data_IF_447654508870
#
_entry.id   IF_447654508870
#
_cell.length_a   1.000
_cell.length_b   1.000
_cell.length_c   1.000
_cell.angle_alpha   90.00
_cell.angle_beta   90.00
_cell.angle_gamma   90.00
#
_symmetry.space_group_name_H-M   'P 1'
#
loop_
_entity.id
_entity.type
_entity.pdbx_description
1 polymer ?
#
# COMPACT_ATOMS: atom_id res chain seq x y z
N UNK A 1 6.88 -45.47 -11.14
CA UNK A 1 7.44 -44.29 -11.79
C UNK A 1 7.01 -42.99 -11.26
N UNK A 2 8.44 -42.06 -10.55
CA UNK A 2 8.43 -40.86 -9.85
C UNK A 2 8.62 -39.98 -10.60
N UNK A 3 7.73 -38.94 -10.60
CA UNK A 3 7.29 -37.65 -11.94
C UNK A 3 8.42 -36.91 -11.44
N UNK A 4 9.19 -36.40 -12.78
CA UNK A 4 10.33 -35.95 -12.11
C UNK A 4 10.09 -34.33 -12.11
N UNK A 5 10.24 -33.47 -10.95
CA UNK A 5 10.31 -32.04 -11.03
C UNK A 5 11.32 -31.24 -12.30
N UNK A 6 10.66 -30.77 -13.11
CA UNK A 6 11.61 -30.23 -13.47
C UNK A 6 11.42 -28.74 -12.66
N UNK A 7 12.68 -28.34 -12.20
CA UNK A 7 13.37 -27.02 -11.51
C UNK A 7 13.70 -26.09 -12.43
N UNK A 8 13.39 -25.31 -12.84
CA UNK A 8 12.87 -24.06 -13.68
C UNK A 8 13.91 -23.27 -12.85
N UNK A 9 15.20 -23.34 -13.76
CA UNK A 9 17.04 -22.68 -13.66
C UNK A 9 16.32 -21.56 -14.43
N UNK A 10 16.30 -20.17 -13.34
CA UNK A 10 16.26 -18.71 -12.69
C UNK A 10 17.77 -18.43 -13.76
N UNK A 11 17.18 -17.92 -15.30
CA UNK A 11 18.19 -17.89 -16.26
C UNK A 11 18.41 -15.98 -15.72
N UNK A 12 19.07 -15.81 -15.08
CA UNK A 12 19.44 -14.23 -15.19
C UNK A 12 20.19 -13.77 -16.15
N UNK A 13 19.62 -13.05 -17.10
CA UNK A 13 20.08 -12.26 -18.12
C UNK A 13 21.10 -11.82 -18.09
N UNK A 14 22.98 -12.30 -18.35
CA UNK A 14 23.75 -11.64 -17.90
C UNK A 14 23.84 -10.21 -18.61
N UNK A 15 23.48 -8.87 -18.33
CA UNK A 15 23.98 -7.65 -19.00
C UNK A 15 25.59 -7.26 -19.09
N UNK A 16 25.93 -6.91 -19.75
CA UNK A 16 27.40 -6.45 -20.15
C UNK A 16 27.70 -5.67 -19.19
N UNK A 17 28.92 -6.50 -18.70
CA UNK A 17 29.95 -5.16 -17.78
C UNK A 17 30.52 -4.42 -18.57
N UNK A 18 30.21 -3.43 -19.27
CA UNK A 18 30.83 -2.35 -19.60
C UNK A 18 31.33 -1.30 -18.40
N UNK A 19 32.23 -0.79 -17.82
CA UNK A 19 32.32 -0.13 -16.92
C UNK A 19 31.95 1.28 -17.38
N UNK A 20 30.74 1.83 -17.49
CA UNK A 20 30.62 2.96 -16.70
C UNK A 20 30.21 3.11 -15.59
N UNK A 21 30.73 4.00 -14.87
CA UNK A 21 30.58 4.29 -13.47
C UNK A 21 29.10 4.99 -13.46
N UNK A 22 28.24 4.62 -13.40
CA UNK A 22 26.71 5.10 -13.02
C UNK A 22 26.95 5.69 -12.06
N UNK A 23 26.38 7.12 -12.64
CA UNK A 23 26.61 8.38 -11.54
C UNK A 23 25.46 7.62 -10.28
N UNK A 24 26.00 8.07 -8.91
CA UNK A 24 24.95 7.67 -7.96
C UNK A 24 23.99 8.37 -8.04
N UNK A 25 22.45 7.37 -8.19
CA UNK A 25 21.37 7.94 -8.62
C UNK A 25 21.32 8.83 -7.34
N UNK A 26 20.61 10.01 -7.69
CA UNK A 26 21.22 11.12 -6.68
C UNK A 26 19.01 10.77 -5.80
N UNK A 27 18.35 9.88 -6.31
CA UNK A 27 17.36 9.13 -5.79
C UNK A 27 17.83 8.22 -4.61
N UNK A 28 18.41 7.61 -4.59
CA UNK A 28 19.08 6.75 -3.28
C UNK A 28 19.60 7.50 -2.29
N UNK A 29 19.83 8.65 -2.13
CA UNK A 29 20.59 9.91 -1.31
C UNK A 29 19.61 9.96 0.28
N UNK A 30 18.13 10.86 -0.46
CA UNK A 30 17.10 10.32 0.38
C UNK A 30 16.35 8.92 1.42
N UNK A 31 16.80 8.41 0.27
CA UNK A 31 16.10 6.71 1.18
C UNK A 31 17.44 6.80 2.62
N UNK A 32 18.88 6.48 1.81
CA UNK A 32 19.66 6.09 3.03
C UNK A 32 19.82 7.50 3.93
N UNK A 33 19.19 8.72 3.92
CA UNK A 33 19.20 9.55 4.68
C UNK A 33 17.57 9.40 5.76
N UNK A 34 16.91 8.85 5.58
CA UNK A 34 15.87 8.78 5.75
C UNK A 34 16.30 7.03 6.56
N UNK A 35 16.37 6.03 5.92
CA UNK A 35 17.39 5.00 6.81
C UNK A 35 18.18 5.41 7.83
N UNK A 36 19.02 6.44 7.98
CA UNK A 36 20.21 6.71 8.82
C UNK A 36 19.09 7.31 10.04
N UNK A 37 18.19 7.50 10.20
CA UNK A 37 17.17 8.28 11.36
C UNK A 37 16.47 7.00 11.99
N UNK A 38 16.80 5.56 11.49
CA UNK A 38 16.30 4.50 12.38
C UNK A 38 17.13 4.40 13.73
N UNK A 39 16.70 4.21 14.88
CA UNK A 39 17.33 3.67 15.55
C UNK A 39 17.88 2.27 15.37
N UNK A 40 18.91 1.79 15.68
CA UNK A 40 19.15 0.49 15.66
C UNK A 40 19.26 -0.39 16.62
N UNK A 41 18.48 -1.48 16.31
CA UNK A 41 17.99 -2.12 18.32
C UNK A 41 19.05 -2.89 18.39
N UNK A 42 20.37 -3.29 17.71
CA UNK A 42 21.24 -4.19 17.75
C UNK A 42 22.56 -3.56 18.83
N UNK A 43 23.64 -4.40 19.76
CA UNK A 43 24.01 -4.07 20.54
C UNK A 43 25.56 -3.21 19.69
N UNK A 44 26.08 -2.46 19.79
CA UNK A 44 27.49 -1.66 19.45
C UNK A 44 28.10 -2.97 19.32
N UNK A 45 29.13 -3.94 19.62
CA UNK A 45 29.58 -4.93 19.14
C UNK A 45 29.48 -6.22 18.58
N UNK A 46 28.05 -5.81 17.95
CA UNK A 46 27.01 -6.63 16.95
C UNK A 46 27.13 -5.81 15.28
N UNK A 47 27.32 -4.69 15.78
CA UNK A 47 27.17 -3.31 14.60
C UNK A 47 28.46 -3.76 13.70
N UNK A 48 28.31 -5.03 12.68
CA UNK A 48 29.13 -5.07 11.66
C UNK A 48 28.86 -4.29 10.51
N UNK A 49 27.85 -3.92 10.66
CA UNK A 49 27.30 -3.24 8.99
C UNK A 49 26.19 -1.81 9.42
N UNK A 50 26.41 -0.91 9.20
CA UNK A 50 25.14 0.26 9.69
C UNK A 50 23.92 -0.55 8.86
N UNK A 51 22.81 0.26 10.00
CA UNK A 51 21.53 -0.72 9.46
C UNK A 51 20.71 0.11 8.30
N UNK A 52 20.94 1.32 8.09
CA UNK A 52 20.54 1.84 6.95
C UNK A 52 21.42 1.29 5.52
N UNK A 53 22.24 0.40 5.55
CA UNK A 53 23.62 0.23 4.67
C UNK A 53 22.40 -0.91 4.58
N UNK A 54 22.40 -1.81 5.49
CA UNK A 54 21.73 -3.52 5.43
C UNK A 54 19.79 -3.49 4.80
N UNK A 55 19.42 -2.06 5.35
CA UNK A 55 18.28 -1.73 4.58
C UNK A 55 17.94 -1.30 3.62
N UNK A 56 19.12 -0.65 3.29
CA UNK A 56 19.15 0.20 1.66
C UNK A 56 19.56 -1.53 0.67
N UNK A 57 19.80 -2.48 1.15
CA UNK A 57 20.87 -3.50 0.08
C UNK A 57 19.07 -4.18 -0.03
N UNK A 58 18.50 -4.30 0.84
CA UNK A 58 17.05 -5.35 1.45
C UNK A 58 16.24 -4.58 0.02
N UNK A 59 15.85 -3.30 0.34
CA UNK A 59 14.64 -2.65 -0.19
C UNK A 59 15.34 -2.86 -1.82
N UNK A 60 17.02 -2.60 -2.28
CA UNK A 60 17.46 -2.45 -4.10
C UNK A 60 17.44 -4.53 -3.99
N UNK A 61 17.76 -4.72 -3.57
CA UNK A 61 17.56 -6.02 -3.72
C UNK A 61 16.25 -6.73 -4.04
N UNK A 62 14.98 -6.91 -3.15
CA UNK A 62 13.23 -6.53 -3.46
C UNK A 62 13.69 -5.68 -5.52
N UNK A 63 13.52 -4.54 -4.97
CA UNK A 63 13.60 -4.22 -6.52
C UNK A 63 13.88 -4.57 -7.73
N UNK A 64 15.14 -5.55 -7.54
CA UNK A 64 15.78 -6.22 -8.12
C UNK A 64 14.98 -8.08 -8.08
N UNK A 65 13.60 -7.71 -7.56
CA UNK A 65 13.15 -9.02 -7.74
C UNK A 65 13.31 -10.20 -6.72
N UNK A 66 14.55 -10.10 -5.82
CA UNK A 66 15.02 -10.76 -4.95
C UNK A 66 13.81 -11.29 -3.95
N UNK A 67 13.60 -12.87 -3.77
CA UNK A 67 11.87 -13.12 -3.03
C UNK A 67 12.73 -13.66 -1.85
N UNK A 68 13.31 -13.68 -1.38
CA UNK A 68 14.15 -14.01 0.00
C UNK A 68 15.69 -13.21 0.58
N UNK A 69 16.29 -13.68 1.51
CA UNK A 69 17.14 -13.29 2.61
C UNK A 69 18.60 -13.96 1.60
N UNK A 70 18.25 -15.10 1.09
CA UNK A 70 19.27 -15.81 0.40
C UNK A 70 19.89 -15.00 -0.73
N UNK A 71 18.65 -14.92 -1.84
CA UNK A 71 18.96 -14.43 -2.96
C UNK A 71 19.41 -12.54 -2.48
N UNK A 72 19.02 -11.71 -1.67
CA UNK A 72 19.35 -10.77 -1.29
C UNK A 72 20.71 -10.67 -1.05
N UNK A 73 21.26 -11.74 -0.33
CA UNK A 73 22.89 -11.76 0.36
C UNK A 73 23.61 -12.12 -1.08
N UNK A 74 23.27 -12.81 -2.14
CA UNK A 74 23.89 -13.24 -3.29
C UNK A 74 24.04 -12.38 -4.30
N UNK A 75 22.15 -11.36 -4.08
CA UNK A 75 22.67 -10.41 -4.78
C UNK A 75 23.80 -9.26 -4.44
N UNK A 76 23.66 -9.19 -3.19
CA UNK A 76 25.13 -8.20 -2.38
C UNK A 76 26.49 -8.44 -2.82
N UNK A 77 26.66 -9.93 -2.75
CA UNK A 77 27.80 -10.34 -3.09
C UNK A 77 28.19 -9.98 -4.63
N UNK A 78 27.19 -10.36 -5.89
CA UNK A 78 27.24 -10.28 -6.83
C UNK A 78 27.39 -8.93 -7.15
N UNK A 79 27.00 -7.73 -6.46
CA UNK A 79 27.22 -6.23 -7.10
C UNK A 79 28.03 -5.45 -5.52
N UNK A 80 28.69 -6.31 -5.06
CA UNK A 80 29.80 -5.93 -4.03
C UNK A 80 30.44 -4.60 -4.53
N UNK A 81 31.18 -4.85 -5.81
CA UNK A 81 31.91 -3.45 -6.35
C UNK A 81 31.23 -1.96 -6.82
N UNK A 82 30.17 -2.43 -7.12
CA UNK A 82 28.95 -1.17 -7.34
C UNK A 82 28.57 -0.54 -5.52
N UNK A 83 28.00 -1.39 -4.45
CA UNK A 83 27.70 -0.85 -3.27
C UNK A 83 29.20 -0.45 -2.73
N UNK A 84 30.43 -0.84 -2.50
CA UNK A 84 31.53 0.23 -2.72
C UNK A 84 31.66 0.86 -2.56
N UNK A 85 31.83 1.17 -4.44
CA UNK A 85 31.81 1.82 -5.21
C UNK A 85 30.88 3.43 -4.49
N UNK A 86 29.70 2.86 -3.97
CA UNK A 86 29.02 3.86 -3.15
C UNK A 86 29.07 4.40 -2.02
N UNK A 87 29.81 3.53 -1.29
CA UNK A 87 30.39 4.14 0.32
C UNK A 87 29.96 2.81 1.14
N UNK A 88 28.92 1.69 0.17
CA UNK A 88 28.10 0.67 0.58
C UNK A 88 29.03 -0.33 1.36
N UNK A 89 29.33 -1.38 2.40
CA UNK A 89 29.71 -2.70 2.34
C UNK A 89 31.17 -2.52 2.07
N UNK A 90 32.01 -1.24 2.05
CA UNK A 90 33.64 -1.70 1.64
C UNK A 90 34.46 -2.97 1.82
N UNK A 91 33.67 -3.46 3.45
CA UNK A 91 34.60 -4.84 3.72
C UNK A 91 33.51 -5.93 3.41
N UNK A 92 32.55 -5.99 2.59
CA UNK A 92 31.60 -7.03 2.10
C UNK A 92 30.25 -7.27 2.49
N UNK A 93 29.72 -7.75 2.26
CA UNK A 93 28.11 -7.94 2.74
C UNK A 93 27.28 -9.07 3.94
N UNK A 94 26.56 -8.64 4.17
CA UNK A 94 25.93 -9.72 5.31
C UNK A 94 25.02 -10.57 4.76
N UNK A 95 25.65 -12.02 5.42
CA UNK A 95 24.65 -12.97 5.24
C UNK A 95 23.23 -12.94 5.19
N UNK A 96 22.39 -13.90 4.73
CA UNK A 96 21.61 -14.29 4.51
C UNK A 96 21.15 -14.48 5.90
N UNK A 97 21.33 -14.69 6.85
CA UNK A 97 21.51 -15.34 8.39
C UNK A 97 21.48 -13.71 8.90
N UNK A 98 22.78 -12.74 8.56
CA UNK A 98 22.44 -11.85 9.34
C UNK A 98 21.20 -10.56 8.82
N UNK A 99 20.76 -10.29 7.65
CA UNK A 99 19.68 -10.20 6.91
C UNK A 99 18.41 -10.20 7.94
N UNK A 100 18.22 -11.97 8.07
CA UNK A 100 16.85 -12.51 8.99
C UNK A 100 16.65 -12.20 10.11
N UNK A 101 17.90 -11.95 11.27
CA UNK A 101 18.43 -11.28 12.51
C UNK A 101 18.17 -9.88 12.91
N UNK A 102 18.82 -8.94 11.99
CA UNK A 102 18.35 -8.01 11.79
C UNK A 102 16.67 -7.27 11.72
N UNK A 103 15.96 -7.90 10.88
CA UNK A 103 14.64 -7.45 10.42
C UNK A 103 14.03 -8.50 11.49
N UNK A 104 14.53 -8.81 12.32
CA UNK A 104 13.24 -9.49 13.45
C UNK A 104 13.57 -8.52 14.74
N UNK A 105 14.82 -8.05 14.60
CA UNK A 105 15.16 -6.69 15.55
C UNK A 105 14.12 -5.63 15.38
N UNK A 106 13.55 -5.28 14.13
CA UNK A 106 13.60 -4.31 13.51
C UNK A 106 12.09 -3.82 13.97
N UNK A 107 11.69 -2.54 14.86
CA UNK A 107 10.33 -1.98 14.74
C UNK A 107 9.43 -2.23 13.17
N UNK A 108 8.74 -3.07 13.17
CA UNK A 108 8.06 -2.53 11.77
C UNK A 108 7.14 -1.79 11.41
N UNK A 109 6.48 -0.72 13.07
CA UNK A 109 6.09 0.29 12.40
C UNK A 109 6.72 1.10 12.54
N UNK A 110 7.87 1.44 13.37
CA UNK A 110 8.74 2.65 12.53
C UNK A 110 9.49 2.63 11.10
N UNK A 111 9.99 1.02 10.77
CA UNK A 111 10.21 1.16 9.46
C UNK A 111 9.20 1.23 8.65
N UNK A 112 8.06 1.01 8.90
CA UNK A 112 6.92 1.26 7.63
C UNK A 112 6.61 2.67 7.39
N UNK A 113 6.62 3.65 8.64
CA UNK A 113 6.15 4.86 8.45
C UNK A 113 7.74 5.53 7.61
N UNK A 114 8.62 5.23 8.15
CA UNK A 114 10.04 5.63 7.39
C UNK A 114 10.19 5.54 6.02
N UNK A 115 9.59 4.28 5.20
CA UNK A 115 9.27 3.46 3.79
C UNK A 115 8.39 4.94 3.51
N UNK A 116 7.18 4.72 4.14
CA UNK A 116 6.09 5.57 3.80
C UNK A 116 6.31 7.39 3.25
N UNK A 117 7.20 7.37 3.93
CA UNK A 117 8.02 9.13 3.97
C UNK A 117 8.47 8.96 2.93
N UNK A 118 9.51 8.25 2.66
CA UNK A 118 10.19 8.13 1.38
C UNK A 118 9.37 7.55 0.47
N UNK A 119 8.33 7.00 0.20
CA UNK A 119 7.94 7.17 -1.47
C UNK A 119 7.31 7.80 -1.53
N UNK A 120 6.81 8.81 -0.50
CA UNK A 120 5.61 10.25 -0.66
C UNK A 120 7.29 11.39 -1.18
N UNK A 121 8.61 10.84 -1.11
CA UNK A 121 9.53 11.96 -1.59
C UNK A 121 9.03 11.64 -3.25
N UNK A 122 9.53 10.41 -3.10
CA UNK A 122 10.13 9.68 -4.41
C UNK A 122 8.76 9.90 -5.71
N UNK A 123 7.58 9.75 -5.13
CA UNK A 123 6.25 9.58 -6.22
C UNK A 123 6.51 11.29 -6.35
N UNK A 124 6.07 12.01 -4.75
CA UNK A 124 5.44 13.78 -5.28
C UNK A 124 4.34 13.31 -4.77
N UNK A 125 3.54 14.97 -4.81
CA UNK A 125 1.77 14.86 -4.78
C UNK A 125 1.00 14.21 -5.79
N UNK A 126 0.03 13.32 -4.52
CA UNK A 126 -0.42 12.50 -5.56
C UNK A 126 -1.73 12.82 -5.75
N UNK A 127 -2.13 12.61 -6.70
CA UNK A 127 -4.15 12.85 -7.20
C UNK A 127 -4.74 11.75 -7.57
N UNK A 128 -5.61 12.20 -8.08
CA UNK A 128 -6.35 10.97 -8.71
C UNK A 128 -7.43 9.70 -7.26
N UNK A 129 -7.29 8.58 -7.57
CA UNK A 129 -7.95 7.62 -6.54
C UNK A 129 -6.90 6.77 -5.75
N UNK A 130 -6.81 7.05 -4.78
CA UNK A 130 -6.42 5.93 -3.62
C UNK A 130 -7.56 4.90 -3.26
N UNK A 131 -7.01 4.01 -3.83
CA UNK A 131 -7.43 2.94 -3.03
C UNK A 131 -7.32 1.66 -1.93
N UNK A 132 -7.67 2.09 -0.99
CA UNK A 132 -7.26 1.32 0.15
C UNK A 132 -8.21 -0.16 0.51
N UNK A 133 -6.94 -1.14 0.38
CA UNK A 133 -7.72 -2.89 0.79
C UNK A 133 -7.05 -3.45 1.38
N UNK A 134 -7.59 -4.48 2.26
CA UNK A 134 -6.85 -5.57 3.19
C UNK A 134 -6.94 -6.71 2.46
N UNK A 135 -5.52 -7.29 2.05
CA UNK A 135 -4.91 -8.44 1.86
C UNK A 135 -4.61 -9.54 2.80
N UNK A 136 -4.74 -10.40 2.63
CA UNK A 136 -3.81 -11.92 3.53
C UNK A 136 -3.26 -12.30 3.06
N UNK A 137 -1.54 -12.00 3.35
CA UNK A 137 -0.94 -13.06 2.87
C UNK A 137 -0.55 -14.49 3.49
N UNK A 138 -1.44 -15.40 2.51
CA UNK A 138 -1.17 -16.94 2.81
C UNK A 138 -0.25 -17.62 2.97
N UNK A 139 1.09 -17.18 2.33
CA UNK A 139 2.35 -17.59 2.39
C UNK A 139 3.22 -17.61 3.99
N UNK A 140 2.28 -16.63 4.41
CA UNK A 140 3.26 -16.16 5.68
C UNK A 140 2.75 -16.92 6.96
N UNK A 141 1.99 -17.80 6.96
CA UNK A 141 1.64 -18.90 7.68
C UNK A 141 2.49 -20.09 8.01
N UNK A 142 3.11 -20.54 8.97
CA UNK A 142 4.20 -21.41 8.93
C UNK A 142 3.32 -22.68 9.97
N UNK A 143 2.75 -23.52 9.13
CA UNK A 143 1.79 -24.35 10.10
C UNK A 143 0.90 -24.10 10.94
N UNK A 144 -0.17 -25.15 12.17
CA UNK A 144 -0.81 -24.10 12.85
C UNK A 144 -0.75 -23.35 14.01
N UNK A 145 0.43 -22.67 13.83
CA UNK A 145 1.01 -21.81 15.02
C UNK A 145 1.56 -20.25 14.42
N UNK A 146 2.00 -20.16 13.52
CA UNK A 146 1.13 -18.61 12.58
C UNK A 146 -0.05 -18.18 12.13
N UNK A 147 -0.51 -17.45 12.51
CA UNK A 147 -1.88 -16.78 12.00
C UNK A 147 -1.07 -15.65 10.80
N UNK A 148 -1.63 -16.01 9.63
CA UNK A 148 -1.62 -15.70 8.01
C UNK A 148 -1.73 -14.03 8.40
N UNK A 149 -0.47 -13.39 8.29
CA UNK A 149 -0.54 -11.46 8.28
C UNK A 149 -1.11 -11.28 7.17
N UNK A 150 -1.90 -10.65 7.70
CA UNK A 150 -2.91 -9.58 7.00
C UNK A 150 -2.73 -8.31 6.93
N UNK A 151 -2.56 -7.33 6.08
CA UNK A 151 -2.54 -6.11 5.21
C UNK A 151 -3.19 -5.10 4.88
N UNK A 152 -3.52 -4.04 5.47
CA UNK A 152 -4.10 -2.92 4.72
C UNK A 152 -2.79 -1.90 4.03
N UNK A 153 -2.87 -1.90 2.86
CA UNK A 153 -2.42 -1.02 1.86
C UNK A 153 -3.36 0.04 1.38
N UNK A 154 -2.57 1.42 1.04
CA UNK A 154 -2.99 2.23 0.40
C UNK A 154 -2.42 2.53 -1.10
N UNK A 155 -2.72 1.94 -2.39
CA UNK A 155 -2.45 2.10 -3.84
C UNK A 155 -2.92 3.25 -4.36
N UNK A 156 -1.62 4.23 -4.96
CA UNK A 156 -2.40 5.33 -6.09
C UNK A 156 -2.59 4.97 -7.59
N UNK A 157 -3.64 4.70 -8.01
CA UNK A 157 -4.03 4.19 -9.03
C UNK A 157 -2.99 5.18 -10.33
N UNK A 158 -3.00 6.66 -9.81
CA UNK A 158 -2.39 7.30 -10.90
C UNK A 158 -0.89 7.20 -11.21
N UNK A 159 0.14 7.11 -10.11
CA UNK A 159 1.28 6.10 -10.01
C UNK A 159 1.44 4.84 -10.04
N UNK A 160 0.40 3.74 -9.66
CA UNK A 160 0.70 2.65 -9.63
C UNK A 160 1.77 1.79 -8.45
N UNK A 161 1.69 2.58 -7.73
CA UNK A 161 2.29 2.53 -6.36
C UNK A 161 1.89 2.36 -5.08
N UNK A 162 2.06 1.56 -4.22
CA UNK A 162 1.73 1.37 -2.73
C UNK A 162 2.30 2.38 -1.90
N UNK A 163 1.47 3.10 -1.46
CA UNK A 163 1.75 4.92 -0.75
C UNK A 163 2.54 4.16 0.55
N UNK A 164 1.32 3.25 1.29
CA UNK A 164 2.03 2.86 2.74
C UNK A 164 1.11 2.14 2.72
N UNK A 165 1.70 0.47 3.99
CA UNK A 165 0.59 -0.39 3.94
C UNK A 165 0.54 -0.02 5.58
N UNK A 166 0.34 -1.14 6.54
CA UNK A 166 -0.05 -1.44 8.04
C UNK A 166 0.18 -2.89 7.93
N UNK A 167 0.31 -3.75 8.85
CA UNK A 167 0.35 -5.02 9.20
C UNK A 167 -0.90 -5.27 10.53
N UNK A 168 -1.58 -6.11 9.82
CA UNK A 168 -3.03 -6.09 11.15
C UNK A 168 -2.98 -7.65 11.97
N UNK A 169 -2.99 -8.35 13.05
CA UNK A 169 -3.01 -9.39 13.84
C UNK A 169 -3.86 -10.06 13.02
N UNK A 170 -4.98 -10.18 12.59
CA UNK A 170 -6.60 -10.37 12.11
C UNK A 170 -7.29 -9.27 10.94
N UNK A 171 -7.92 -9.79 10.11
CA UNK A 171 -8.88 -9.17 9.43
C UNK A 171 -9.78 -8.73 9.60
N UNK A 172 -10.04 -8.72 11.06
CA UNK A 172 -11.42 -8.15 11.75
C UNK A 172 -10.71 -7.02 12.49
N UNK A 173 -9.03 -6.80 12.19
CA UNK A 173 -9.17 -5.20 12.67
C UNK A 173 -8.24 -4.16 11.36
N UNK A 174 -9.20 -4.53 9.97
CA UNK A 174 -8.64 -3.44 9.25
C UNK A 174 -9.57 -2.22 9.46
N UNK A 175 -10.66 -2.28 9.86
CA UNK A 175 -11.49 -0.90 10.38
C UNK A 175 -10.31 0.09 11.34
N UNK A 176 -9.74 -0.48 12.13
CA UNK A 176 -8.85 0.16 13.01
C UNK A 176 -7.10 0.42 12.40
N UNK A 177 -6.91 -0.26 11.31
CA UNK A 177 -5.78 -0.28 10.44
C UNK A 177 -6.40 0.60 9.10
N UNK A 178 -7.06 1.10 8.95
CA UNK A 178 -7.42 2.08 7.83
C UNK A 178 -6.87 3.17 8.19
N UNK A 179 -7.09 3.63 9.54
CA UNK A 179 -6.94 5.34 10.04
C UNK A 179 -5.74 5.43 10.47
N UNK A 180 -5.25 4.23 10.61
CA UNK A 180 -3.38 4.22 10.27
C UNK A 180 -2.46 4.28 9.25
N UNK A 181 -2.97 3.73 8.33
CA UNK A 181 -3.41 3.67 6.58
C UNK A 181 -3.05 5.43 6.42
N UNK A 182 -3.88 6.08 6.42
CA UNK A 182 -4.29 7.27 6.44
C UNK A 182 -3.31 8.37 6.96
N UNK A 183 -3.07 8.30 8.11
CA UNK A 183 -1.95 8.97 8.91
C UNK A 183 -0.94 8.86 8.27
N UNK A 184 -0.19 7.75 7.76
CA UNK A 184 0.93 7.88 7.17
C UNK A 184 1.03 8.26 5.41
N UNK A 185 -0.28 8.62 4.79
CA UNK A 185 -0.17 9.07 3.41
C UNK A 185 -1.27 10.54 2.93
N UNK A 186 -0.33 11.33 2.49
CA UNK A 186 -1.00 12.62 1.82
C UNK A 186 -2.10 12.56 1.19
N UNK A 187 -3.38 12.43 1.16
CA UNK A 187 -4.72 12.35 0.52
C UNK A 187 -5.33 13.29 -0.03
N UNK A 188 -4.53 14.84 0.20
CA UNK A 188 -5.54 16.14 -0.16
C UNK A 188 -5.67 16.17 -1.68
N UNK A 189 -6.60 16.47 -1.47
CA UNK A 189 -7.11 16.36 -3.55
C UNK A 189 -7.61 15.10 -4.32
N UNK A 190 -7.45 14.21 -3.55
CA UNK A 190 -7.64 12.40 -3.85
C UNK A 190 -8.65 12.16 -3.74
N UNK A 191 -9.50 11.32 -4.25
CA UNK A 191 -10.49 10.25 -4.05
C UNK A 191 -10.37 9.08 -3.54
N UNK A 192 -10.45 9.07 -1.95
CA UNK A 192 -10.24 7.56 -1.35
C UNK A 192 -11.35 6.47 -1.75
N UNK A 193 -11.25 4.84 -1.94
CA UNK A 193 -11.75 4.13 -2.33
C UNK A 193 -11.60 3.44 -1.32
N UNK A 194 -12.64 2.48 -0.69
CA UNK A 194 -12.52 1.85 0.45
C UNK A 194 -13.93 0.73 -0.16
N UNK A 195 -13.48 -0.66 0.26
CA UNK A 195 -14.86 -1.71 0.88
C UNK A 195 -15.88 -1.66 1.58
N UNK A 196 -16.61 -2.13 1.68
CA UNK A 196 -18.09 -1.48 2.72
C UNK A 196 -17.30 -1.99 3.96
N UNK A 197 -16.27 -2.92 4.11
CA UNK A 197 -16.15 -2.81 6.21
C UNK A 197 -15.08 -1.56 6.25
N UNK A 198 -14.73 -1.10 5.39
CA UNK A 198 -14.01 0.34 5.41
C UNK A 198 -15.56 1.44 5.27
N UNK A 199 -16.52 1.46 5.25
CA UNK A 199 -17.63 2.13 5.15
C UNK A 199 -18.51 2.73 6.78
N UNK A 200 -17.75 3.54 7.53
CA UNK A 200 -17.22 4.45 8.67
C UNK A 200 -17.22 5.66 8.65
N UNK A 201 -18.26 6.17 9.62
CA UNK A 201 -18.51 7.33 9.97
C UNK A 201 -16.98 8.03 9.96
N UNK A 202 -16.09 7.50 11.06
CA UNK A 202 -15.03 7.80 11.73
C UNK A 202 -13.85 7.83 10.48
N UNK A 203 -14.32 6.93 9.92
CA UNK A 203 -13.15 7.28 8.37
C UNK A 203 -13.17 7.83 7.53
N UNK A 204 -14.05 8.08 7.51
CA UNK A 204 -15.04 9.12 6.36
C UNK A 204 -14.79 10.85 6.85
N UNK A 205 -15.21 10.95 7.99
CA UNK A 205 -14.30 12.12 8.78
C UNK A 205 -12.44 12.66 8.55
N UNK A 206 -12.57 11.40 8.98
CA UNK A 206 -10.74 11.81 8.71
C UNK A 206 -10.16 11.94 7.51
N UNK A 207 -10.71 10.71 6.57
CA UNK A 207 -10.61 11.86 5.21
C UNK A 207 -10.44 13.13 4.68
N UNK A 208 -11.99 13.29 5.20
CA UNK A 208 -12.87 14.48 4.80
C UNK A 208 -11.29 15.59 5.71
N UNK A 209 -10.95 15.56 7.14
CA UNK A 209 -10.40 16.36 7.35
C UNK A 209 -9.19 16.32 6.58
N UNK A 210 -8.69 15.62 6.30
CA UNK A 210 -7.26 15.32 5.70
C UNK A 210 -7.50 16.08 4.04
N UNK A 211 -8.35 16.36 3.98
CA UNK A 211 -8.86 17.72 2.99
C UNK A 211 -8.89 16.03 1.60
N UNK A 212 -9.67 14.99 1.42
CA UNK A 212 -9.65 14.28 0.36
C UNK A 212 -11.30 14.28 0.54
N UNK A 213 -11.51 13.26 -0.51
CA UNK A 213 -12.98 12.93 -0.89
C UNK A 213 -12.77 11.69 -0.97
N UNK A 214 -13.93 10.97 -1.03
CA UNK A 214 -14.14 9.57 -0.25
C UNK A 214 -15.32 8.93 -1.62
N UNK A 215 -15.23 7.67 -1.81
CA UNK A 215 -16.09 6.43 -2.22
C UNK A 215 -15.70 5.97 -1.73
N UNK A 216 -17.09 5.26 -0.55
CA UNK A 216 -17.22 4.21 0.36
C UNK A 216 -18.76 3.37 -0.28
N UNK A 217 -18.12 1.82 -0.23
CA UNK A 217 -19.14 0.99 -0.52
C UNK A 217 -20.04 0.64 0.54
N UNK A 218 -21.58 1.45 0.33
CA UNK A 218 -22.85 0.90 1.54
C UNK A 218 -23.13 -0.62 1.37
N UNK A 219 -23.06 -1.21 2.55
CA UNK A 219 -23.54 -3.09 2.13
C UNK A 219 -24.61 -3.17 3.63
N UNK A 220 -25.15 -4.18 3.33
CA UNK A 220 -25.75 -4.80 4.61
C UNK A 220 -24.89 -4.73 6.17
N UNK A 221 -23.88 -4.32 6.19
CA UNK A 221 -22.55 -3.86 7.25
C UNK A 221 -23.32 -2.62 7.94
N UNK A 222 -23.63 -1.66 7.03
CA UNK A 222 -25.08 -0.37 7.05
C UNK A 222 -26.08 -0.25 6.45
N UNK A 223 -27.19 -1.28 7.38
CA UNK A 223 -28.23 -1.23 6.97
C UNK A 223 -29.66 -0.06 6.78
N UNK A 224 -29.13 0.85 8.08
CA UNK A 224 -30.07 2.17 7.78
C UNK A 224 -29.86 2.85 6.53
N UNK A 225 -28.17 3.03 6.47
CA UNK A 225 -27.75 4.51 5.51
C UNK A 225 -28.02 3.29 3.95
N UNK A 226 -27.99 1.84 3.90
CA UNK A 226 -28.59 1.30 2.67
C UNK A 226 -30.16 1.56 2.79
N UNK A 227 -30.92 0.98 3.03
CA UNK A 227 -32.35 1.51 3.45
C UNK A 227 -32.57 3.11 2.87
N UNK A 228 -31.97 3.67 3.38
CA UNK A 228 -32.06 5.29 2.73
C UNK A 228 -31.69 5.90 1.42
N UNK A 229 -30.43 5.22 1.01
CA UNK A 229 -30.22 4.99 -0.20
C UNK A 229 -31.16 3.95 -1.27
N UNK A 230 -31.40 3.22 -1.16
CA UNK A 230 -32.27 2.84 -1.63
C UNK A 230 -33.83 3.31 -1.43
N UNK A 231 -34.78 3.89 -1.10
CA UNK A 231 -35.44 4.50 -1.03
C UNK A 231 -35.00 5.77 -1.16
N UNK A 232 -33.99 6.89 -1.40
CA UNK A 232 -33.64 7.83 -2.15
C UNK A 232 -33.87 7.93 -3.35
N UNK A 233 -32.97 6.99 -3.90
CA UNK A 233 -33.00 6.15 -5.69
C UNK A 233 -34.32 5.74 -6.09
N UNK A 234 -34.97 4.83 -5.70
CA UNK A 234 -36.37 4.76 -5.74
C UNK A 234 -37.60 5.93 -5.83
N UNK A 235 -37.34 6.79 -4.87
CA UNK A 235 -38.05 7.84 -5.22
C UNK A 235 -37.87 8.56 -6.18
N UNK A 236 -35.96 9.03 -6.49
CA UNK A 236 -35.67 9.68 -7.40
C UNK A 236 -35.89 8.95 -9.16
N UNK A 237 -36.31 8.15 -8.95
CA UNK A 237 -36.44 7.60 -10.27
C UNK A 237 -37.80 7.52 -10.38
N UNK A 238 -39.10 7.30 -9.79
CA UNK A 238 -40.59 7.63 -9.68
C UNK A 238 -40.28 8.92 -9.88
N UNK A 239 -39.93 9.72 -9.54
CA UNK A 239 -40.13 11.38 -10.28
C UNK A 239 -39.06 11.80 -11.06
N UNK A 240 -38.78 10.57 -12.13
CA UNK A 240 -38.26 11.00 -13.33
C UNK A 240 -37.01 11.84 -12.69
N UNK A 241 -36.54 11.94 -11.64
CA UNK A 241 -34.82 12.62 -11.62
C UNK A 241 -35.36 14.11 -11.70
N UNK A 242 -36.52 14.60 -11.49
CA UNK A 242 -36.70 16.00 -11.33
C UNK A 242 -36.31 17.00 -9.86
N UNK A 243 -35.15 18.37 -10.25
CA UNK A 243 -34.98 18.65 -9.09
C UNK A 243 -33.75 18.03 -8.29
N UNK A 244 -33.27 17.27 -9.44
CA UNK A 244 -31.98 16.03 -8.41
C UNK A 244 -30.86 16.29 -9.87
N UNK A 245 -30.09 17.11 -9.55
CA UNK A 245 -28.83 17.37 -10.30
C UNK A 245 -28.15 15.99 -10.85
N UNK A 246 -28.26 14.85 -11.56
CA UNK A 246 -27.48 13.64 -11.84
C UNK A 246 -27.01 13.42 -13.12
N UNK A 247 -26.17 12.32 -13.21
CA UNK A 247 -25.85 12.22 -14.68
C UNK A 247 -25.88 10.53 -14.41
N UNK A 248 -26.27 10.33 -16.00
CA UNK A 248 -26.58 8.42 -16.73
C UNK A 248 -25.37 8.47 -17.25
N UNK A 249 -24.78 7.19 -17.21
CA UNK A 249 -24.27 6.85 -18.65
C UNK A 249 -24.45 5.05 -18.74
N UNK A 250 -24.41 4.55 -19.72
CA UNK A 250 -24.66 3.04 -19.61
C UNK A 250 -23.12 2.58 -20.15
N UNK A 251 -22.86 1.22 -19.62
CA UNK A 251 -21.84 0.43 -19.92
C UNK A 251 -22.35 -0.79 -19.86
N UNK A 252 -21.29 -1.37 -20.71
CA UNK A 252 -21.60 -3.13 -21.32
C UNK A 252 -20.37 -3.67 -21.04
N UNK A 253 -20.74 -4.90 -19.45
CA UNK A 253 -19.95 -5.49 -19.13
C UNK A 253 -19.27 -6.27 -20.43
N UNK A 254 -18.13 -6.10 -20.46
CA UNK A 254 -17.51 -6.93 -22.03
C UNK A 254 -17.42 -8.29 -21.44
N UNK A 255 -17.68 -8.74 -20.15
CA UNK A 255 -17.76 -10.36 -20.05
C UNK A 255 -19.15 -11.12 -19.68
N UNK A 256 -19.51 -10.17 -19.67
CA UNK A 256 -21.52 -10.35 -19.87
C UNK A 256 -21.95 -9.86 -20.31
N UNK A 257 -21.92 -9.98 -22.11
CA UNK A 257 -22.58 -9.14 -23.06
C UNK A 257 -24.66 -8.98 -22.90
N UNK A 258 -24.99 -9.89 -22.05
CA UNK A 258 -26.57 -10.10 -21.72
C UNK A 258 -26.99 -8.54 -20.69
N UNK A 259 -26.06 -8.24 -20.09
CA UNK A 259 -26.07 -7.06 -18.36
C UNK A 259 -25.96 -5.77 -19.43
N UNK A 260 -26.73 -4.78 -19.32
CA UNK A 260 -26.61 -3.10 -19.29
C UNK A 260 -26.71 -2.81 -18.03
N UNK A 261 -25.44 -2.09 -17.55
CA UNK A 261 -25.06 -1.71 -16.49
C UNK A 261 -25.47 -0.33 -15.93
N UNK A 262 -26.33 0.23 -15.78
CA UNK A 262 -26.95 1.81 -15.81
C UNK A 262 -26.53 1.84 -14.27
N UNK A 263 -25.78 3.02 -14.18
CA UNK A 263 -24.79 4.29 -13.34
C UNK A 263 -25.29 5.63 -13.28
N UNK A 264 -26.23 6.11 -12.03
CA UNK A 264 -26.54 7.32 -11.98
C UNK A 264 -25.72 7.82 -10.83
N UNK A 265 -25.22 9.18 -10.99
CA UNK A 265 -24.58 9.87 -9.92
C UNK A 265 -25.32 10.99 -9.67
N UNK A 266 -26.04 11.02 -8.38
CA UNK A 266 -26.97 11.99 -7.65
C UNK A 266 -25.70 12.99 -7.05
N UNK A 267 -25.72 14.44 -7.16
CA UNK A 267 -25.03 15.46 -6.33
C UNK A 267 -26.06 16.03 -5.35
N UNK A 268 -25.80 16.11 -4.14
CA UNK A 268 -26.39 16.78 -3.64
C UNK A 268 -26.23 18.19 -3.24
N UNK A 269 -26.76 19.37 -3.31
CA UNK A 269 -26.06 20.65 -3.30
C UNK A 269 -25.93 20.47 -2.10
N UNK A 270 -24.96 21.41 -2.30
CA UNK A 270 -24.48 21.26 -0.35
C UNK A 270 -25.56 22.66 1.03
N UNK A 271 -26.60 23.04 0.01
CA UNK A 271 -27.34 23.38 0.99
C UNK A 271 -28.31 22.79 1.48
N UNK A 272 -28.53 21.59 0.58
CA UNK A 272 -29.57 20.91 1.17
C UNK A 272 -28.70 19.66 2.52
N UNK A 273 -27.83 19.50 2.33
CA UNK A 273 -26.67 19.11 3.77
C UNK A 273 -26.85 19.58 4.59
N UNK A 274 -26.70 20.74 4.63
CA UNK A 274 -26.50 21.74 5.62
C UNK A 274 -28.04 21.96 6.57
N UNK A 275 -29.25 21.48 5.72
CA UNK A 275 -30.21 21.52 6.49
C UNK A 275 -30.51 20.31 7.33
N UNK A 276 -29.92 19.21 7.16
CA UNK A 276 -30.43 17.89 7.62
C UNK A 276 -29.43 17.22 8.85
N UNK A 277 -28.60 18.75 9.28
CA UNK A 277 -27.13 18.65 10.58
C UNK A 277 -28.13 18.65 12.06
N UNK A 278 -29.71 18.39 12.12
CA UNK A 278 -30.12 18.19 13.30
C UNK A 278 -30.33 16.88 13.33
N UNK A 279 -30.32 15.75 12.33
CA UNK A 279 -30.66 14.70 12.82
C UNK A 279 -29.02 14.24 11.77
N UNK A 280 -28.21 13.02 12.75
CA UNK A 280 -27.65 11.86 12.56
C UNK A 280 -27.59 11.26 11.17
N UNK A 281 -27.36 11.60 9.74
CA UNK A 281 -27.58 10.63 8.82
C UNK A 281 -26.65 11.39 7.78
N UNK A 282 -25.42 10.51 7.73
CA UNK A 282 -24.63 10.71 7.02
C UNK A 282 -24.83 11.96 5.56
#
# INVERSE_FOLDING_TARGET
MPKKSTRRSSFFPRLPIDSVAVPVDPDLLPLLSLLDSLEDPRRDHLKAYSLSHVLALSVIGMLAECENWVEIADFGKLRQEWFASHGLFVDGTPSHDTLGRIFRLLDAEVFARCFALWIQQAVGPVSGVVAIDGKTSRASGDGDLAKAIHTVSAWSSDTGVTLAQVATAEKSNEITAIPQVLDLIAVKGCTVTIDAMGCQKEIAEKIRQRRGDYLLQVKDNQPSTRSDLVDFFTDADQRGWKDIEHTTFTTVDPRNRSREHFYRKAAKSAKDLQKKQDSPVW
#
